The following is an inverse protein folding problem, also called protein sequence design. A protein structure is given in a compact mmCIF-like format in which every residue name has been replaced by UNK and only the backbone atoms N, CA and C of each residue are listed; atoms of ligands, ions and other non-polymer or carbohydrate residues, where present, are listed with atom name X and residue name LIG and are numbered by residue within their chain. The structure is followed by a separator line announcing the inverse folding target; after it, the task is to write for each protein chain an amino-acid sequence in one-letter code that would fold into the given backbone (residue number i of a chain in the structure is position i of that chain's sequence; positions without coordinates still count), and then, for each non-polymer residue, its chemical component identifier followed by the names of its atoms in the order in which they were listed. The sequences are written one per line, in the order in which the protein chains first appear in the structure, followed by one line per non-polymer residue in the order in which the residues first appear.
data_IF_601680522941
#
_entry.id   IF_601680522941
#
_cell.length_a   1.000
_cell.length_b   1.000
_cell.length_c   1.000
_cell.angle_alpha   90.00
_cell.angle_beta   90.00
_cell.angle_gamma   90.00
#
_symmetry.space_group_name_H-M   'P 1'
#
loop_
_entity.id
_entity.type
_entity.pdbx_description
1 polymer ?
#
# COMPACT_ATOMS: atom_id res chain seq x y z
N UNK A 1 10.91 -5.15 23.80
CA UNK A 1 10.07 -4.61 23.44
C UNK A 1 9.32 -4.34 22.32
N UNK A 2 8.15 -4.59 21.61
CA UNK A 2 7.31 -4.35 20.63
C UNK A 2 6.90 -3.24 20.39
N UNK A 3 7.82 -2.47 18.70
CA UNK A 3 7.40 -1.50 18.35
C UNK A 3 6.03 -2.02 17.12
N UNK A 4 5.38 -1.25 17.16
CA UNK A 4 4.02 -1.11 15.72
C UNK A 4 4.48 0.26 15.14
N UNK A 5 4.41 -0.11 13.80
CA UNK A 5 4.89 1.39 12.76
C UNK A 5 3.87 1.52 12.45
N UNK A 6 2.70 1.95 11.89
CA UNK A 6 1.52 2.54 11.34
C UNK A 6 0.87 3.18 10.80
N UNK A 7 2.05 4.14 9.69
CA UNK A 7 2.13 5.50 8.96
C UNK A 7 1.04 5.06 7.64
N UNK A 8 0.26 6.56 7.78
CA UNK A 8 -0.01 6.97 6.07
C UNK A 8 1.15 7.31 5.44
N UNK A 9 0.55 6.92 3.84
CA UNK A 9 1.60 8.00 3.15
C UNK A 9 1.33 9.64 3.59
N UNK A 10 3.33 10.14 3.03
CA UNK A 10 3.50 11.71 3.09
C UNK A 10 2.17 11.60 1.05
N UNK A 11 1.46 12.17 1.04
CA UNK A 11 1.29 12.73 -0.05
C UNK A 11 1.85 13.92 -0.98
N UNK A 12 1.73 13.03 -2.19
CA UNK A 12 3.03 13.44 -3.04
C UNK A 12 4.30 13.30 -2.31
N UNK A 13 4.89 12.44 -1.52
CA UNK A 13 6.45 12.59 -1.22
C UNK A 13 6.66 10.96 -1.13
N UNK A 14 5.97 10.00 0.11
CA UNK A 14 6.76 9.36 0.69
C UNK A 14 5.36 8.25 0.83
N UNK A 15 5.78 7.06 -0.20
CA UNK A 15 4.57 5.97 0.47
C UNK A 15 4.51 5.62 1.96
N UNK A 16 3.23 4.97 2.35
CA UNK A 16 2.95 4.45 3.90
C UNK A 16 4.46 3.49 3.93
N UNK A 17 4.88 2.68 2.86
CA UNK A 17 5.91 1.71 3.32
C UNK A 17 7.33 2.22 3.60
N UNK A 18 7.57 3.56 2.56
CA UNK A 18 8.62 3.96 2.70
C UNK A 18 8.60 4.76 4.04
N UNK A 19 7.22 5.43 4.58
CA UNK A 19 7.42 5.68 5.65
C UNK A 19 8.17 5.03 6.93
N UNK A 20 7.27 3.78 6.70
CA UNK A 20 7.63 2.37 8.13
C UNK A 20 8.91 2.16 7.67
N UNK A 21 9.67 1.85 6.73
CA UNK A 21 11.26 1.77 6.93
C UNK A 21 12.17 2.95 7.34
N UNK A 22 11.64 4.25 6.92
CA UNK A 22 11.82 5.41 7.64
C UNK A 22 12.51 5.39 8.79
N UNK A 23 10.81 5.20 10.03
CA UNK A 23 10.91 5.23 10.73
C UNK A 23 11.45 4.09 11.65
N UNK A 24 11.49 2.91 10.89
CA UNK A 24 12.34 1.55 11.45
C UNK A 24 13.81 1.86 11.81
N UNK A 25 13.98 2.13 10.60
CA UNK A 25 15.48 2.89 10.31
C UNK A 25 16.17 3.95 11.76
N UNK A 26 15.42 4.88 12.07
CA UNK A 26 15.54 5.61 12.57
C UNK A 26 15.39 4.89 14.51
N UNK A 27 14.56 4.40 14.46
CA UNK A 27 14.28 3.76 15.81
C UNK A 27 15.40 2.60 15.84
N UNK A 28 15.61 1.84 15.39
CA UNK A 28 16.86 0.63 15.65
C UNK A 28 18.27 1.53 15.78
N UNK A 29 17.92 2.61 15.26
CA UNK A 29 19.82 3.18 16.11
C UNK A 29 19.79 3.22 17.70
N UNK A 30 18.19 3.57 17.96
CA UNK A 30 18.43 3.65 19.69
C UNK A 30 18.26 2.27 20.55
N UNK A 31 16.93 1.62 20.01
CA UNK A 31 15.90 0.09 20.46
C UNK A 31 16.59 -1.18 18.84
N UNK A 32 18.04 -1.49 19.09
CA UNK A 32 18.25 -2.65 18.29
C UNK A 32 17.82 -3.66 18.57
N UNK A 33 17.30 -4.04 20.05
CA UNK A 33 16.78 -5.26 20.56
C UNK A 33 15.23 -5.10 20.23
N UNK A 34 14.69 -4.06 20.06
CA UNK A 34 13.25 -4.13 19.69
C UNK A 34 12.37 -5.00 18.72
N UNK A 35 11.41 -5.52 18.28
CA UNK A 35 10.61 -6.10 17.89
C UNK A 35 9.83 -5.04 16.80
N UNK A 36 10.20 -5.00 15.94
CA UNK A 36 9.25 -3.92 15.03
C UNK A 36 8.64 -5.05 13.78
N UNK A 37 7.17 -3.89 13.69
CA UNK A 37 5.75 -4.58 12.71
C UNK A 37 5.84 -3.38 12.32
N UNK A 38 6.02 -3.56 10.91
CA UNK A 38 5.71 -2.30 10.37
C UNK A 38 4.27 -2.71 9.42
N UNK A 39 3.09 -1.94 9.51
CA UNK A 39 2.03 -2.30 9.19
C UNK A 39 1.54 -0.77 8.19
N UNK A 40 2.09 -0.70 7.28
CA UNK A 40 1.35 0.95 6.69
C UNK A 40 -0.28 0.84 6.39
N UNK A 41 -0.70 1.79 6.44
CA UNK A 41 -2.24 1.90 6.45
C UNK A 41 -2.65 2.80 5.46
N UNK A 42 -3.65 2.95 5.51
CA UNK A 42 -4.38 4.21 4.32
C UNK A 42 -5.87 4.20 4.75
N UNK A 43 -6.55 5.30 4.07
CA UNK A 43 -7.99 5.59 4.55
C UNK A 43 -8.85 5.49 3.39
N UNK A 44 -8.46 4.71 2.58
CA UNK A 44 -9.35 4.75 1.74
C UNK A 44 -9.00 5.33 0.04
N UNK A 45 -7.97 6.27 0.22
CA UNK A 45 -7.53 7.09 -0.76
C UNK A 45 -6.23 6.45 -1.58
N UNK A 46 -5.47 6.97 -1.94
CA UNK A 46 -4.34 6.85 -2.91
C UNK A 46 -3.42 5.85 -1.81
N UNK A 47 -2.88 4.54 -2.72
CA UNK A 47 -1.81 3.83 -1.74
C UNK A 47 -2.80 2.68 -0.84
N UNK A 48 -4.23 2.95 -1.04
CA UNK A 48 -5.03 2.07 -0.14
C UNK A 48 -4.88 0.39 -0.84
N UNK A 49 -4.84 0.17 -1.99
CA UNK A 49 -4.32 -1.16 -2.82
C UNK A 49 -3.22 -1.46 -1.94
N UNK A 50 -2.40 -0.81 -2.42
CA UNK A 50 -0.78 -0.90 -2.04
C UNK A 50 -0.48 -1.34 -0.14
N UNK A 51 -1.28 -0.72 0.53
CA UNK A 51 -0.78 -1.02 2.18
C UNK A 51 -1.64 -2.26 2.22
N UNK A 52 -3.21 -3.11 1.63
CA UNK A 52 -3.75 -4.13 1.77
C UNK A 52 -2.63 -4.99 1.19
N UNK A 53 -2.06 -4.92 -0.22
CA UNK A 53 -1.54 -5.99 -0.71
C UNK A 53 -0.52 -6.36 0.18
N UNK A 54 1.00 -5.00 0.74
CA UNK A 54 1.56 -5.55 1.70
C UNK A 54 0.82 -6.10 2.90
N UNK A 55 0.10 -5.85 3.45
CA UNK A 55 -0.61 -6.11 5.09
C UNK A 55 -1.17 -7.60 4.82
N UNK A 56 -1.71 -8.03 3.63
CA UNK A 56 -2.40 -9.53 3.50
C UNK A 56 -1.27 -10.23 2.92
N UNK A 57 -0.30 -10.17 2.26
CA UNK A 57 0.43 -10.73 1.62
C UNK A 57 0.39 -11.06 0.35
N UNK A 58 -0.69 -10.18 -0.33
CA UNK A 58 -1.53 -10.41 -1.62
C UNK A 58 -0.68 -9.93 -2.61
N UNK A 59 -1.49 -9.58 -3.63
CA UNK A 59 -0.71 -9.61 -5.49
C UNK A 59 -1.66 -8.25 -5.40
N UNK A 60 -0.80 -7.24 -6.73
CA UNK A 60 -1.73 -6.24 -7.20
C UNK A 60 -1.48 -6.93 -8.68
N UNK A 61 -3.08 -7.21 -9.49
CA UNK A 61 -3.39 -7.54 -10.50
C UNK A 61 -3.83 -6.52 -11.70
N UNK A 62 -2.70 -6.38 -12.90
CA UNK A 62 -3.39 -5.02 -13.44
C UNK A 62 -4.30 -5.91 -14.63
N UNK A 63 -4.92 -4.92 -15.33
CA UNK A 63 -6.44 -5.57 -15.86
C UNK A 63 -6.41 -4.29 -17.17
N UNK A 64 -6.88 -4.61 -18.74
CA UNK A 64 -7.40 -3.34 -19.31
C UNK A 64 -9.00 -3.88 -19.18
N UNK A 65 -9.30 -1.59 -18.64
CA UNK A 65 -10.30 -1.90 -18.29
C UNK A 65 -11.04 -0.66 -19.54
N UNK A 66 -12.70 -0.31 -19.37
CA UNK A 66 -12.92 0.93 -20.03
C UNK A 66 -13.04 1.86 -19.32
N UNK A 67 -11.82 2.94 -19.83
CA UNK A 67 -11.67 4.49 -19.30
C UNK A 67 -12.95 4.85 -19.29
N UNK A 68 -13.12 6.02 -18.95
CA UNK A 68 -14.54 6.86 -18.92
C UNK A 68 -15.13 7.26 -20.32
N UNK A 69 -14.19 7.56 -21.20
CA UNK A 69 -14.79 8.26 -22.84
C UNK A 69 -14.83 6.69 -23.32
N UNK A 70 -14.86 5.12 -22.73
CA UNK A 70 -14.66 4.32 -23.66
C UNK A 70 -13.58 3.66 -24.24
N UNK A 71 -12.39 4.45 -24.34
CA UNK A 71 -11.38 3.70 -24.25
C UNK A 71 -10.38 2.64 -23.46
N UNK A 72 -9.54 1.76 -23.99
CA UNK A 72 -9.10 0.79 -23.57
C UNK A 72 -7.60 1.47 -22.41
N UNK A 73 -8.07 1.85 -20.92
CA UNK A 73 -6.84 2.10 -20.17
C UNK A 73 -6.20 0.88 -19.10
N UNK A 74 -5.15 1.12 -18.60
CA UNK A 74 -4.96 0.15 -17.71
C UNK A 74 -5.25 0.16 -16.24
N UNK A 75 -5.90 -0.58 -15.90
CA UNK A 75 -6.13 -0.42 -14.48
C UNK A 75 -5.78 -1.29 -13.35
N UNK A 76 -5.77 -1.20 -12.55
CA UNK A 76 -5.48 -2.70 -11.59
C UNK A 76 -6.21 -2.59 -10.40
N UNK A 77 -6.23 -3.90 -9.72
CA UNK A 77 -6.41 -4.46 -8.34
C UNK A 77 -5.97 -5.00 -7.49
N UNK A 78 -6.16 -5.48 -5.76
CA UNK A 78 -5.52 -5.79 -5.13
C UNK A 78 -6.27 -7.44 -4.50
N UNK A 79 -5.20 -8.40 -4.97
CA UNK A 79 -5.82 -9.40 -4.13
C UNK A 79 -5.49 -10.07 -3.18
N UNK A 80 -6.05 -10.00 -1.92
CA UNK A 80 -5.58 -10.32 -0.31
C UNK A 80 -4.97 -11.82 -0.81
N UNK A 81 -3.70 -12.15 0.03
CA UNK A 81 -3.02 -13.59 0.10
C UNK A 81 -3.41 -14.54 0.35
N UNK A 82 -4.84 -14.52 1.14
CA UNK A 82 -5.85 -15.40 1.41
C UNK A 82 -7.13 -15.80 0.00
N UNK A 83 -6.68 -15.22 -0.92
CA UNK A 83 -7.28 -15.08 -2.32
C UNK A 83 -8.88 -14.89 -2.29
N UNK A 84 -9.29 -14.70 -0.85
CA UNK A 84 -10.45 -14.07 -1.14
C UNK A 84 -11.61 -12.88 -1.29
N UNK A 85 -10.60 -12.04 -1.19
CA UNK A 85 -10.95 -10.52 -0.91
C UNK A 85 -9.96 -9.78 -2.08
N UNK A 86 -10.92 -9.46 -3.06
CA UNK A 86 -10.17 -8.53 -4.17
C UNK A 86 -10.79 -7.03 -3.92
N UNK A 87 -9.81 -5.83 -3.76
CA UNK A 87 -9.75 -4.32 -3.35
C UNK A 87 -9.82 -3.92 -4.95
N UNK A 88 -10.90 -3.84 -5.69
CA UNK A 88 -10.76 -2.86 -6.83
C UNK A 88 -10.32 -1.22 -6.42
N UNK A 89 -9.97 -1.30 -7.10
CA UNK A 89 -9.29 0.57 -7.87
C UNK A 89 -9.37 0.54 -8.86
N UNK A 90 -10.53 1.42 -9.38
CA UNK A 90 -9.69 2.03 -10.38
C UNK A 90 -8.80 3.57 -10.46
N UNK A 91 -8.33 3.76 -11.20
CA UNK A 91 -7.72 5.01 -11.61
C UNK A 91 -7.35 5.55 -12.86
N UNK A 92 -7.72 6.64 -13.41
CA UNK A 92 -7.50 7.30 -14.39
C UNK A 92 -6.08 7.68 -14.56
N UNK A 93 -5.51 6.87 -15.59
CA UNK A 93 -4.27 7.66 -16.36
C UNK A 93 -5.02 8.86 -17.10
N UNK A 94 -5.41 10.33 -16.66
CA UNK A 94 -5.05 11.29 -17.27
C UNK A 94 -3.79 12.18 -16.99
N UNK A 95 -3.09 12.11 -18.61
CA UNK A 95 -1.70 12.61 -18.12
C UNK A 95 -0.96 13.45 -16.77
#
# INVERSE_FOLDING_TARGET
MKIVIAPDSFKESLSADKCCQAIKAGFSTVFPDARYVCLPIADGGEGTVDAMVAATGGKRVSVDVSGPMGEKVNGFYGLTGDGKRQLLKWRRRAD
#
